data_IF_996024954717
#
_entry.id   IF_996024954717
#
_cell.length_a   1.000
_cell.length_b   1.000
_cell.length_c   1.000
_cell.angle_alpha   90.00
_cell.angle_beta   90.00
_cell.angle_gamma   90.00
#
_symmetry.space_group_name_H-M   'P 1'
#
loop_
_entity.id
_entity.type
_entity.pdbx_description
1 polymer ?
#
# COMPACT_ATOMS: atom_id res chain seq x y z
N UNK A 1 15.59 -15.53 -0.86
CA UNK A 1 14.27 -14.91 -1.87
C UNK A 1 14.08 -13.81 -0.67
N UNK A 2 13.56 -12.45 -0.60
CA UNK A 2 12.87 -11.61 0.00
C UNK A 2 11.23 -11.61 0.02
N UNK A 3 11.05 -11.47 1.38
CA UNK A 3 9.49 -11.36 1.70
C UNK A 3 8.91 -10.28 0.90
N UNK A 4 9.65 -8.80 0.72
CA UNK A 4 9.24 -8.23 0.03
C UNK A 4 8.81 -8.24 -1.39
N UNK A 5 9.88 -9.19 -2.03
CA UNK A 5 9.28 -9.92 -3.70
C UNK A 5 8.26 -10.51 -3.42
N UNK A 6 7.89 -11.65 -2.67
CA UNK A 6 6.88 -12.56 -2.29
C UNK A 6 5.47 -11.30 -1.83
N UNK A 7 5.75 -10.57 -1.05
CA UNK A 7 4.23 -10.07 -0.76
C UNK A 7 4.09 -8.37 -1.04
N UNK A 8 5.30 -7.25 -2.23
CA UNK A 8 4.73 -6.64 -2.76
C UNK A 8 4.82 -7.22 -4.37
N UNK A 9 5.99 -7.63 -5.24
CA UNK A 9 5.70 -7.51 -6.26
C UNK A 9 5.24 -8.15 -6.79
N UNK A 10 5.24 -9.80 -6.20
CA UNK A 10 3.97 -10.54 -6.76
C UNK A 10 2.29 -10.09 -6.94
N UNK A 11 2.20 -9.97 -5.91
CA UNK A 11 0.55 -9.22 -5.97
C UNK A 11 0.47 -8.03 -7.51
N UNK A 12 1.71 -7.04 -7.18
CA UNK A 12 1.35 -5.80 -8.06
C UNK A 12 1.83 -6.38 -9.50
N UNK A 13 2.57 -7.21 -9.86
CA UNK A 13 2.25 -8.34 -11.24
C UNK A 13 1.78 -9.11 -11.50
N UNK A 14 0.86 -9.79 -10.77
CA UNK A 14 -0.09 -10.49 -10.63
C UNK A 14 -1.14 -9.79 -11.29
N UNK A 15 -1.38 -8.23 -10.54
CA UNK A 15 -2.31 -6.74 -10.95
C UNK A 15 -2.56 -6.51 -12.23
N UNK A 16 -1.14 -6.37 -12.54
CA UNK A 16 -0.78 -5.88 -14.22
C UNK A 16 -1.30 -7.27 -15.12
N UNK A 17 -0.88 -8.25 -15.02
CA UNK A 17 -1.63 -9.72 -15.60
C UNK A 17 -3.11 -9.63 -15.78
N UNK A 18 -3.92 -9.30 -14.43
CA UNK A 18 -5.18 -9.72 -14.64
C UNK A 18 -6.30 -8.46 -15.26
N UNK A 19 -5.49 -7.00 -15.33
CA UNK A 19 -5.53 -5.82 -16.18
C UNK A 19 -5.67 -6.51 -17.32
N UNK A 20 -4.85 -7.17 -18.34
CA UNK A 20 -4.97 -7.79 -19.62
C UNK A 20 -6.24 -8.62 -19.62
N UNK A 21 -6.40 -9.21 -18.52
CA UNK A 21 -7.42 -10.94 -18.73
C UNK A 21 -9.03 -10.31 -19.02
N UNK A 22 -8.94 -8.71 -18.06
CA UNK A 22 -10.16 -7.91 -17.25
C UNK A 22 -11.61 -8.48 -18.12
N UNK A 23 -11.75 -8.53 -19.12
CA UNK A 23 -12.82 -9.19 -20.13
C UNK A 23 -13.56 -10.41 -19.26
N UNK A 24 -12.87 -11.43 -18.32
CA UNK A 24 -13.55 -12.44 -17.83
C UNK A 24 -13.78 -11.95 -16.42
N UNK A 25 -14.45 -11.07 -15.68
CA UNK A 25 -14.65 -10.50 -14.27
C UNK A 25 -14.94 -11.30 -13.20
N UNK A 26 -14.88 -12.87 -13.70
CA UNK A 26 -15.40 -13.88 -13.15
C UNK A 26 -14.16 -14.62 -12.46
N UNK A 27 -13.41 -15.04 -13.78
CA UNK A 27 -11.78 -15.46 -13.52
C UNK A 27 -10.75 -14.13 -12.75
N UNK A 28 -10.52 -13.13 -12.90
CA UNK A 28 -10.28 -12.12 -12.61
C UNK A 28 -10.30 -11.87 -10.97
N UNK A 29 -11.52 -12.30 -10.51
CA UNK A 29 -11.92 -12.09 -8.99
C UNK A 29 -11.64 -13.39 -8.21
N UNK A 30 -11.94 -14.20 -8.55
CA UNK A 30 -11.34 -15.94 -8.38
C UNK A 30 -9.55 -15.76 -8.11
N UNK A 31 -9.04 -15.18 -8.96
CA UNK A 31 -7.86 -15.40 -8.90
C UNK A 31 -7.15 -14.30 -8.48
N UNK A 32 -7.55 -13.10 -8.10
CA UNK A 32 -6.89 -12.78 -7.25
C UNK A 32 -7.33 -12.77 -5.62
N UNK A 33 -8.98 -13.11 -5.74
CA UNK A 33 -8.76 -13.67 -4.28
C UNK A 33 -8.21 -14.71 -3.74
N UNK A 34 -7.81 -15.50 -4.95
CA UNK A 34 -7.13 -16.86 -3.79
C UNK A 34 -5.98 -16.23 -3.40
N UNK A 35 -4.85 -15.51 -4.32
CA UNK A 35 -4.03 -15.32 -4.26
C UNK A 35 -3.89 -14.40 -3.47
N UNK A 36 -4.73 -13.22 -2.87
CA UNK A 36 -4.75 -12.44 -1.38
C UNK A 36 -4.45 -13.60 -0.54
N UNK A 37 -5.93 -14.20 -0.44
CA UNK A 37 -6.03 -15.80 0.55
C UNK A 37 -4.75 -16.52 0.80
N UNK A 38 -4.09 -16.61 -0.22
CA UNK A 38 -2.54 -17.54 -0.06
C UNK A 38 -1.78 -16.63 0.30
N UNK A 39 -1.26 -15.41 0.27
CA UNK A 39 -1.02 -14.47 0.94
C UNK A 39 -0.83 -14.00 2.59
N UNK A 40 -2.33 -14.10 2.42
CA UNK A 40 -2.89 -13.99 3.94
C UNK A 40 -2.35 -15.24 4.60
N UNK A 41 -2.84 -15.96 4.31
CA UNK A 41 -2.62 -17.97 5.11
C UNK A 41 -0.57 -17.47 5.27
N UNK A 42 0.07 -16.96 4.36
CA UNK A 42 1.71 -17.14 4.10
C UNK A 42 2.17 -16.41 5.09
N UNK A 43 1.41 -15.21 5.50
CA UNK A 43 1.66 -14.29 6.32
C UNK A 43 1.46 -14.93 7.87
N UNK A 44 0.47 -15.90 7.93
CA UNK A 44 0.26 -16.49 9.30
C UNK A 44 0.92 -17.26 9.32
N UNK A 45 1.67 -18.00 8.34
CA UNK A 45 2.16 -19.47 8.49
C UNK A 45 3.82 -19.37 8.80
N UNK A 46 4.36 -18.12 7.57
CA UNK A 46 5.67 -18.00 7.52
C UNK A 46 6.10 -17.49 8.43
N UNK A 47 7.42 -17.83 9.36
CA UNK A 47 8.40 -16.64 10.12
C UNK A 47 8.94 -15.92 9.13
N UNK A 48 9.55 -14.71 8.87
CA UNK A 48 9.93 -13.81 8.42
C UNK A 48 11.38 -13.85 8.82
N UNK A 49 11.79 -13.97 9.99
CA UNK A 49 13.08 -14.18 10.61
C UNK A 49 13.98 -15.81 10.87
N UNK A 50 12.89 -16.80 10.04
CA UNK A 50 13.30 -17.84 9.67
C UNK A 50 13.85 -18.27 8.91
N UNK A 51 14.38 -19.69 8.94
CA UNK A 51 14.38 -21.00 7.51
C UNK A 51 12.80 -21.16 7.12
N UNK A 52 12.83 -20.92 5.99
CA UNK A 52 11.70 -22.04 5.85
C UNK A 52 12.04 -23.80 5.15
N UNK A 53 12.02 -24.42 5.51
CA UNK A 53 11.66 -25.76 5.06
C UNK A 53 10.67 -25.69 4.24
N UNK A 54 11.16 -26.29 3.00
CA UNK A 54 9.99 -26.73 2.00
C UNK A 54 10.62 -27.33 1.18
N UNK A 55 10.40 -29.11 0.94
CA UNK A 55 10.67 -30.03 0.67
C UNK A 55 12.04 -30.78 0.86
N UNK A 56 12.55 -30.19 2.03
CA UNK A 56 13.29 -31.00 2.74
C UNK A 56 15.22 -29.69 2.19
N UNK A 57 14.58 -28.99 1.64
CA UNK A 57 15.66 -27.60 1.45
C UNK A 57 15.25 -26.50 2.64
N UNK A 58 16.07 -25.91 2.47
CA UNK A 58 15.84 -24.84 3.96
C UNK A 58 16.22 -23.59 2.92
N UNK A 59 15.25 -22.46 3.02
CA UNK A 59 15.47 -21.29 2.03
C UNK A 59 15.24 -20.34 3.21
N UNK A 60 16.48 -19.25 3.09
CA UNK A 60 16.64 -17.55 4.18
C UNK A 60 15.90 -17.09 3.30
N UNK A 61 14.77 -16.66 3.80
CA UNK A 61 13.90 -15.19 3.55
C UNK A 61 14.76 -13.91 3.68
N UNK A 62 15.23 -13.10 3.09
CA UNK A 62 16.08 -11.90 3.39
C UNK A 62 14.90 -10.71 3.89
N UNK A 63 14.31 -10.32 5.27
CA UNK A 63 13.35 -9.20 5.16
C UNK A 63 13.56 -8.26 4.46
N UNK A 64 14.65 -8.31 4.24
CA UNK A 64 15.08 -6.76 3.28
C UNK A 64 15.49 -6.98 1.80
N UNK A 65 15.03 -5.87 0.81
CA UNK A 65 15.19 -5.88 -0.46
C UNK A 65 16.08 -4.34 -0.52
N UNK A 66 17.39 -4.14 -1.20
CA UNK A 66 17.55 -3.30 -1.25
C UNK A 66 17.15 -2.45 -3.05
N UNK A 67 16.88 -1.27 -3.05
CA UNK A 67 16.42 -0.55 -4.56
C UNK A 67 16.90 0.79 -4.32
N UNK A 68 17.93 1.71 -5.51
CA UNK A 68 18.46 2.19 -5.68
C UNK A 68 18.71 2.96 -4.47
N UNK A 69 19.31 2.18 -3.43
CA UNK A 69 20.26 2.55 -2.18
C UNK A 69 18.91 3.13 -0.90
N UNK A 70 17.70 2.64 -1.02
CA UNK A 70 16.63 2.89 -0.81
C UNK A 70 16.59 1.06 0.58
N UNK A 71 15.95 1.07 0.97
CA UNK A 71 15.69 -0.75 1.39
C UNK A 71 14.03 -0.64 1.64
N UNK A 72 13.45 -1.46 1.28
CA UNK A 72 12.32 -2.12 1.95
C UNK A 72 12.77 -3.34 2.77
N UNK A 73 11.72 -3.18 4.01
CA UNK A 73 12.31 -4.30 4.86
C UNK A 73 10.74 -4.58 5.51
N UNK A 74 10.08 -5.65 5.54
CA UNK A 74 9.47 -6.69 5.81
C UNK A 74 9.75 -7.63 6.93
N UNK A 75 9.21 -6.82 7.95
CA UNK A 75 9.98 -8.48 9.19
C UNK A 75 8.69 -8.78 10.23
N UNK A 76 8.63 -9.03 11.06
CA UNK A 76 8.42 -9.84 11.71
C UNK A 76 6.61 -9.32 12.45
N UNK A 77 7.40 -8.13 12.74
CA UNK A 77 6.17 -7.02 13.18
C UNK A 77 4.80 -7.08 12.66
N UNK A 78 5.43 -6.51 11.10
CA UNK A 78 4.69 -6.29 9.87
C UNK A 78 3.25 -7.49 9.60
N UNK A 79 3.49 -8.68 9.90
CA UNK A 79 2.63 -9.96 9.75
C UNK A 79 1.26 -9.59 9.66
N UNK A 80 1.10 -9.28 11.27
CA UNK A 80 -0.23 -9.05 11.54
C UNK A 80 -0.61 -8.08 10.59
N UNK A 81 -0.90 -7.30 9.98
CA UNK A 81 -0.91 -5.99 9.08
C UNK A 81 -1.32 -6.69 7.66
N UNK A 82 -0.23 -7.43 7.32
CA UNK A 82 -0.27 -7.87 5.79
C UNK A 82 -1.25 -9.36 5.98
N UNK A 83 -1.45 -10.27 7.22
CA UNK A 83 -2.74 -11.14 7.15
C UNK A 83 -3.79 -10.04 7.05
N UNK A 84 -4.43 -9.18 8.00
CA UNK A 84 -5.15 -8.11 7.84
C UNK A 84 -5.77 -7.86 6.28
N UNK A 85 -4.14 -7.08 5.43
CA UNK A 85 -4.64 -6.21 5.11
C UNK A 85 -5.17 -7.22 3.64
N UNK A 86 -4.70 -8.52 3.27
CA UNK A 86 -4.77 -9.58 2.34
C UNK A 86 -5.99 -10.00 2.37
N UNK A 87 -6.35 -10.40 3.69
CA UNK A 87 -7.81 -11.11 4.41
C UNK A 87 -8.91 -10.29 3.76
N UNK A 88 -8.60 -8.57 4.20
CA UNK A 88 -9.64 -8.01 3.83
C UNK A 88 -9.64 -7.81 2.12
N UNK A 89 -8.65 -7.77 1.24
CA UNK A 89 -8.34 -7.78 0.11
C UNK A 89 -9.61 -8.93 -0.48
N UNK A 90 -9.02 -10.00 0.01
CA UNK A 90 -9.83 -11.46 -0.24
C UNK A 90 -11.37 -11.29 -0.47
N UNK A 91 -11.62 -10.88 1.05
CA UNK A 91 -13.06 -10.70 1.14
C UNK A 91 -13.83 -9.37 0.22
N UNK A 92 -12.94 -8.30 -0.10
CA UNK A 92 -13.42 -7.59 -1.30
C UNK A 92 -13.74 -7.76 -2.39
N UNK A 93 -12.79 -8.70 -3.01
CA UNK A 93 -12.25 -9.72 -4.19
C UNK A 93 -13.79 -10.44 -4.45
N UNK A 94 -13.91 -11.10 -3.51
CA UNK A 94 -15.22 -12.10 -3.75
C UNK A 94 -16.59 -11.56 -3.40
N UNK A 95 -16.55 -10.48 -2.26
CA UNK A 95 -17.89 -9.79 -2.41
C UNK A 95 -18.16 -8.19 -4.03
N UNK A 96 -16.81 -8.53 -4.57
CA UNK A 96 -17.39 -7.58 -5.59
C UNK A 96 -18.14 -7.76 -6.67
N UNK A 97 -18.97 -9.07 -6.85
CA UNK A 97 -20.33 -9.25 -7.48
C UNK A 97 -21.38 -8.30 -7.19
N UNK A 98 -21.67 -8.53 -5.70
CA UNK A 98 -23.15 -7.96 -4.86
C UNK A 98 -23.01 -6.59 -4.82
N UNK A 99 -21.52 -5.49 -5.00
CA UNK A 99 -21.19 -4.34 -5.28
C UNK A 99 -21.75 -4.12 -6.60
N UNK A 100 -21.91 -4.88 -7.67
CA UNK A 100 -21.94 -4.53 -8.88
C UNK A 100 -20.50 -3.38 -9.20
N UNK A 101 -19.44 -4.04 -8.80
CA UNK A 101 -17.98 -3.01 -9.21
C UNK A 101 -17.88 -3.13 -10.83
N UNK A 102 -16.96 -2.22 -11.32
CA UNK A 102 -16.64 -1.99 -12.65
C UNK A 102 -15.29 -3.55 -12.50
N UNK A 103 -15.04 -3.98 -14.04
CA UNK A 103 -13.99 -4.98 -14.44
C UNK A 103 -12.32 -4.41 -13.71
N UNK A 104 -12.43 -3.23 -13.66
CA UNK A 104 -10.86 -2.73 -13.51
C UNK A 104 -10.96 -3.25 -11.62
N UNK A 105 -12.02 -3.03 -10.64
CA UNK A 105 -11.89 -2.79 -9.40
C UNK A 105 -10.82 -4.12 -8.95
N UNK A 106 -10.93 -5.16 -9.35
CA UNK A 106 -10.20 -6.21 -8.66
C UNK A 106 -8.64 -5.60 -9.10
N UNK A 107 -8.07 -6.10 -10.40
CA UNK A 107 -6.69 -5.73 -10.55
C UNK A 107 -6.19 -4.55 -10.39
N UNK A 108 -7.24 -3.49 -10.18
CA UNK A 108 -6.55 -1.97 -9.40
C UNK A 108 -6.75 -2.55 -8.14
N UNK A 109 -7.40 -2.56 -7.15
CA UNK A 109 -7.63 -3.25 -5.69
C UNK A 109 -6.42 -3.52 -5.38
N UNK A 110 -6.33 -4.73 -6.25
CA UNK A 110 -4.81 -5.52 -5.80
C UNK A 110 -3.25 -5.11 -5.96
N UNK A 111 -3.11 -4.21 -7.32
CA UNK A 111 -2.31 -3.15 -7.41
C UNK A 111 -2.15 -2.22 -6.13
N UNK A 112 -3.33 -1.44 -5.50
CA UNK A 112 -2.95 -1.00 -4.38
C UNK A 112 -2.84 -1.10 -3.14
N UNK A 113 -3.64 -2.50 -2.67
CA UNK A 113 -2.83 -3.24 -1.70
C UNK A 113 -1.45 -3.64 -2.01
N UNK A 114 -0.66 -3.74 -3.07
CA UNK A 114 0.63 -4.03 -2.92
C UNK A 114 1.70 -3.23 -3.11
N UNK A 115 1.19 -1.74 -3.29
CA UNK A 115 1.96 -0.67 -3.38
C UNK A 115 1.69 0.37 -2.04
N UNK A 116 0.44 -0.28 -1.51
CA UNK A 116 0.63 0.48 0.16
C UNK A 116 1.24 -0.30 0.93
N UNK A 117 1.53 -2.12 0.44
CA UNK A 117 2.10 -2.68 1.28
C UNK A 117 3.43 -2.32 1.09
N UNK A 118 3.87 -2.27 0.02
CA UNK A 118 5.28 -1.16 -0.42
C UNK A 118 5.75 -0.34 0.44
N UNK A 119 4.65 0.69 0.48
CA UNK A 119 4.58 1.88 1.54
C UNK A 119 4.95 1.92 3.35
N UNK A 120 4.15 0.81 3.24
CA UNK A 120 4.52 -0.08 4.76
C UNK A 120 6.12 -0.28 5.23
N UNK A 121 6.66 -1.02 4.15
CA UNK A 121 8.34 -1.84 3.97
C UNK A 121 9.10 -0.53 3.48
N UNK A 122 9.16 0.94 3.26
CA UNK A 122 9.98 1.77 2.81
C UNK A 122 10.69 2.47 3.71
N UNK A 123 11.96 2.24 3.50
CA UNK A 123 12.79 3.46 4.59
C UNK A 123 13.82 3.58 3.52
N UNK A 124 13.90 5.11 3.96
CA UNK A 124 13.41 5.93 5.29
C UNK A 124 11.88 6.33 5.00
N UNK A 125 11.27 6.78 6.10
CA UNK A 125 10.30 6.59 5.98
C UNK A 125 9.31 7.34 5.11
N UNK A 126 10.04 9.00 4.46
CA UNK A 126 9.88 10.02 3.97
C UNK A 126 9.16 9.24 2.11
N UNK A 127 10.07 8.58 1.65
CA UNK A 127 9.62 8.08 0.64
C UNK A 127 7.86 7.07 0.39
N UNK A 128 7.75 6.17 1.80
CA UNK A 128 6.24 5.89 1.96
C UNK A 128 5.03 7.16 1.19
N UNK A 129 4.70 8.45 1.07
CA UNK A 129 4.30 8.73 0.93
C UNK A 129 3.51 9.35 -0.77
N UNK A 130 5.09 9.09 -1.14
CA UNK A 130 5.17 9.22 -3.18
C UNK A 130 4.71 7.68 -3.09
N UNK A 131 4.10 6.58 -2.62
CA UNK A 131 3.99 5.27 -2.61
C UNK A 131 2.45 5.47 -2.34
N UNK A 132 2.04 5.86 -1.47
CA UNK A 132 0.54 6.10 -1.06
C UNK A 132 0.13 7.09 -2.10
N UNK A 133 0.56 7.93 -2.72
CA UNK A 133 0.27 9.01 -3.89
C UNK A 133 0.27 8.07 -4.83
N UNK A 134 0.83 7.07 -5.41
CA UNK A 134 0.69 6.21 -6.58
C UNK A 134 -0.41 5.20 -6.10
N UNK A 135 -0.79 4.90 -4.83
CA UNK A 135 -1.77 4.06 -5.00
C UNK A 135 -3.36 5.04 -4.86
N UNK A 136 -3.53 6.26 -4.83
CA UNK A 136 -4.16 7.12 -5.02
C UNK A 136 -4.43 7.59 -6.33
N UNK A 137 -3.57 7.68 -7.17
CA UNK A 137 -3.53 7.74 -8.37
C UNK A 137 -4.11 6.30 -9.43
N UNK A 138 -3.87 5.35 -9.14
CA UNK A 138 -4.28 4.13 -9.32
C UNK A 138 -5.57 3.90 -8.61
N UNK A 139 -6.50 4.51 -7.94
CA UNK A 139 -7.53 4.51 -7.31
C UNK A 139 -8.73 5.51 -8.59
N UNK A 140 -7.92 6.22 -9.16
CA UNK A 140 -9.04 7.26 -10.20
C UNK A 140 -9.55 6.46 -11.28
N UNK A 141 -9.38 5.73 -12.23
CA UNK A 141 -10.11 4.53 -13.03
C UNK A 141 -10.74 3.74 -12.16
N UNK A 142 -10.98 3.83 -10.89
CA UNK A 142 -11.81 3.10 -10.12
C UNK A 142 -13.21 3.91 -9.46
N UNK A 143 -12.72 4.97 -9.53
CA UNK A 143 -13.34 6.18 -8.75
C UNK A 143 -14.31 7.02 -9.71
N UNK A 144 -13.79 7.20 -11.40
CA UNK A 144 -14.56 8.01 -12.27
C UNK A 144 -14.85 6.72 -13.64
N UNK A 145 -15.77 6.16 -13.60
CA UNK A 145 -16.83 5.38 -14.73
C UNK A 145 -16.01 6.12 -16.09
N UNK A 146 -15.68 5.37 -17.19
CA UNK A 146 -14.99 5.59 -18.28
C UNK A 146 -16.38 6.25 -19.05
N UNK A 147 -16.03 7.94 -19.74
CA UNK A 147 -16.66 8.78 -20.30
C UNK A 147 -17.86 9.57 -19.48
N UNK A 148 -17.58 9.53 -18.18
CA UNK A 148 -18.36 10.21 -17.68
C UNK A 148 -17.46 11.31 -16.56
N UNK A 149 -18.17 12.57 -16.19
CA UNK A 149 -17.14 13.37 -15.96
C UNK A 149 -16.69 13.63 -14.46
N UNK A 150 -15.71 13.99 -14.21
CA UNK A 150 -14.78 13.55 -12.86
C UNK A 150 -15.95 14.59 -12.05
N UNK A 151 -16.52 13.85 -11.20
CA UNK A 151 -17.11 14.28 -9.44
C UNK A 151 -16.57 15.35 -8.90
N UNK A 152 -17.41 16.24 -8.11
CA UNK A 152 -16.93 16.88 -7.54
C UNK A 152 -16.29 16.03 -6.04
N UNK A 153 -16.73 15.18 -5.66
CA UNK A 153 -16.07 14.46 -4.58
C UNK A 153 -14.54 13.70 -5.12
N UNK A 154 -14.53 13.15 -6.38
CA UNK A 154 -12.47 12.65 -6.88
C UNK A 154 -12.08 13.80 -6.40
N UNK A 155 -12.90 14.83 -6.92
CA UNK A 155 -11.84 16.12 -7.33
C UNK A 155 -10.72 16.18 -5.83
N UNK A 156 -11.88 16.73 -4.71
CA UNK A 156 -11.69 16.66 -3.23
C UNK A 156 -11.20 15.31 -2.67
N UNK A 157 -11.27 14.35 -2.86
CA UNK A 157 -10.13 12.93 -2.81
C UNK A 157 -8.86 13.19 -3.16
N UNK A 158 -8.65 13.71 -4.86
CA UNK A 158 -7.39 13.77 -5.03
C UNK A 158 -6.96 15.36 -4.32
N UNK A 159 -7.29 16.21 -4.41
CA UNK A 159 -6.97 17.60 -3.64
C UNK A 159 -6.06 17.29 -2.18
N UNK A 160 -7.04 16.80 -1.46
CA UNK A 160 -6.55 16.15 0.00
C UNK A 160 -5.44 15.00 0.07
N UNK A 161 -5.87 14.25 -0.84
CA UNK A 161 -4.67 13.09 -0.49
C UNK A 161 -3.46 13.45 -1.06
N UNK A 162 -3.17 14.02 -2.26
CA UNK A 162 -2.35 14.70 -2.66
C UNK A 162 -1.53 15.70 -1.51
N UNK A 163 -2.23 16.61 -1.19
CA UNK A 163 -1.99 17.55 -0.25
C UNK A 163 -1.38 16.90 0.92
N UNK A 164 -1.71 16.03 1.51
CA UNK A 164 -0.99 15.07 2.16
C UNK A 164 0.81 14.50 2.12
N UNK A 165 0.73 14.14 0.88
CA UNK A 165 2.36 13.58 0.13
C UNK A 165 2.98 14.73 0.80
N UNK A 166 3.17 16.02 -0.14
CA UNK A 166 4.20 17.31 0.55
C UNK A 166 4.15 17.47 2.30
N UNK A 167 3.34 16.90 3.06
CA UNK A 167 3.32 17.16 3.67
C UNK A 167 3.83 15.99 5.29
N UNK A 168 3.72 14.74 4.46
CA UNK A 168 4.72 14.14 4.91
C UNK A 168 5.97 14.24 4.68
N UNK A 169 6.60 14.44 3.14
CA UNK A 169 7.41 14.18 2.55
C UNK A 169 8.30 15.76 3.01
N UNK A 170 7.89 17.21 3.72
CA UNK A 170 8.58 17.86 4.40
C UNK A 170 8.46 17.76 6.00
N UNK A 171 8.23 17.19 6.34
CA UNK A 171 7.80 16.48 8.07
C UNK A 171 8.97 15.16 7.76
N UNK A 172 9.09 14.45 7.62
CA UNK A 172 9.66 13.46 7.33
C UNK A 172 10.97 13.51 7.16
N UNK A 173 11.37 15.18 6.02
CA UNK A 173 12.67 15.39 5.93
C UNK A 173 13.48 16.08 6.85
N UNK A 174 11.93 16.92 7.74
CA UNK A 174 12.83 17.83 8.58
C UNK A 174 12.89 17.15 10.07
N UNK A 175 12.15 15.81 10.17
CA UNK A 175 12.30 15.19 11.21
C UNK A 175 13.83 13.86 11.16
N UNK A 176 14.19 14.14 9.84
CA UNK A 176 15.77 13.37 9.38
C UNK A 176 16.59 14.44 10.15
N UNK A 177 16.43 15.67 9.59
CA UNK A 177 17.38 16.92 10.02
C UNK A 177 17.69 16.97 11.77
N UNK A 178 16.58 16.77 12.68
CA UNK A 178 16.78 17.16 13.65
C UNK A 178 17.28 15.80 14.45
N UNK A 179 17.87 14.72 13.76
CA UNK A 179 18.87 13.42 14.28
C UNK A 179 20.18 13.49 14.11
N UNK A 180 20.69 14.47 13.25
CA UNK A 180 21.74 15.46 12.93
C UNK A 180 22.25 16.35 13.80
N UNK A 181 21.61 17.01 14.64
CA UNK A 181 21.25 18.34 15.62
C UNK A 181 20.14 18.44 16.23
N UNK A 182 20.58 17.51 17.31
CA UNK A 182 19.15 16.86 18.48
C UNK A 182 18.98 18.22 19.28
N UNK A 183 19.56 19.45 19.15
CA UNK A 183 19.14 20.71 20.15
C UNK A 183 18.15 21.53 19.41
N UNK A 184 17.37 21.34 18.55
CA UNK A 184 16.48 22.48 17.75
C UNK A 184 15.10 21.79 17.58
N UNK A 185 14.40 21.85 18.79
CA UNK A 185 12.79 21.54 19.50
C UNK A 185 11.74 22.12 18.64
N UNK A 186 12.22 23.40 18.16
CA UNK A 186 11.14 24.17 17.38
C UNK A 186 10.82 23.64 15.76
N UNK A 187 12.15 22.53 15.51
CA UNK A 187 12.42 22.03 14.27
C UNK A 187 11.81 20.80 14.12
N UNK A 188 11.71 19.94 15.50
CA UNK A 188 11.13 18.89 15.60
C UNK A 188 9.36 19.05 16.05
N UNK A 189 9.33 20.24 16.21
CA UNK A 189 7.87 20.50 16.82
C UNK A 189 7.02 20.99 15.26
N UNK A 190 7.68 21.64 14.08
CA UNK A 190 7.31 21.83 12.63
C UNK A 190 7.23 20.55 12.13
N UNK A 191 7.76 19.72 12.68
CA UNK A 191 8.21 18.48 11.70
C UNK A 191 7.27 17.42 11.99
N UNK A 192 6.47 17.23 13.41
CA UNK A 192 5.15 16.59 13.96
C UNK A 192 4.41 17.38 13.50
N UNK A 193 3.96 18.89 13.41
CA UNK A 193 2.60 19.16 12.80
C UNK A 193 2.78 19.08 11.75
N UNK A 194 3.53 19.18 10.40
CA UNK A 194 3.26 18.78 9.15
C UNK A 194 3.49 17.21 8.88
N UNK A 195 3.49 16.19 9.81
CA UNK A 195 3.33 15.05 9.79
C UNK A 195 1.62 15.02 10.29
N UNK A 196 1.56 15.63 11.38
CA UNK A 196 -0.26 14.82 11.98
C UNK A 196 -1.11 16.16 10.85
N UNK A 197 -0.78 16.68 10.19
CA UNK A 197 -1.44 17.30 9.00
C UNK A 197 -1.72 16.47 8.06
N UNK A 198 -0.38 16.14 7.39
CA UNK A 198 -0.87 14.85 6.50
C UNK A 198 -1.33 13.91 6.62
N UNK A 199 -1.21 13.35 8.00
CA UNK A 199 -2.28 11.85 8.82
C UNK A 199 -4.14 12.65 8.59
N UNK A 200 -3.97 13.98 8.77
CA UNK A 200 -5.30 14.54 8.99
C UNK A 200 -5.75 14.73 7.73
N UNK A 201 -5.08 15.23 6.40
CA UNK A 201 -5.74 14.85 5.42
C UNK A 201 -5.59 13.52 4.64
N UNK A 202 -4.99 12.14 4.98
CA UNK A 202 -5.18 11.13 4.39
C UNK A 202 -6.38 10.35 5.28
N UNK A 203 -6.03 10.68 6.57
CA UNK A 203 -7.72 10.05 7.50
C UNK A 203 -8.61 10.71 7.51
N UNK A 204 -9.34 11.70 6.88
CA UNK A 204 -10.24 12.48 7.01
C UNK A 204 -10.45 12.93 8.70
N UNK A 205 -9.30 13.39 8.96
CA UNK A 205 -9.39 13.79 10.37
C UNK A 205 -10.29 15.47 10.66
N UNK A 206 -11.03 15.45 10.99
CA UNK A 206 -11.75 17.18 11.74
C UNK A 206 -10.58 18.28 11.20
N UNK A 207 -10.39 19.22 10.67
CA UNK A 207 -12.01 19.91 9.49
C UNK A 207 -12.08 19.12 8.17
N UNK A 208 -10.81 18.23 7.97
CA UNK A 208 -10.61 17.52 6.35
C UNK A 208 -11.65 16.25 6.41
N UNK A 209 -12.67 16.26 6.99
CA UNK A 209 -13.43 14.97 6.44
C UNK A 209 -14.28 15.19 5.42
N UNK A 210 -14.20 16.18 4.28
CA UNK A 210 -15.54 16.51 3.56
C UNK A 210 -14.83 15.87 2.38
N UNK A 211 -14.19 14.91 1.72
CA UNK A 211 -13.39 14.05 0.85
C UNK A 211 -13.69 12.58 0.54
#
# INVERSE_FOLDING_TARGET
>A
MSTVILWVFVPLAFSVILTLFNRNTSFTRWAAASLTLVLAIGAALVNFDGLIQFGGRAYELSTSLSILGRRLVLGSSDRAFLMLIYSLGAFWFLGAPAAKTDRLFTPLGLAIIAVLVASLAVEPFLYAALLVEIAVLISIPMLVPPGKPVGQGVMRYLIFLTLGMPCILLGGWALDATQVSAANQTLLFEALLLLALGLAFWLAIFPFYTW
#
